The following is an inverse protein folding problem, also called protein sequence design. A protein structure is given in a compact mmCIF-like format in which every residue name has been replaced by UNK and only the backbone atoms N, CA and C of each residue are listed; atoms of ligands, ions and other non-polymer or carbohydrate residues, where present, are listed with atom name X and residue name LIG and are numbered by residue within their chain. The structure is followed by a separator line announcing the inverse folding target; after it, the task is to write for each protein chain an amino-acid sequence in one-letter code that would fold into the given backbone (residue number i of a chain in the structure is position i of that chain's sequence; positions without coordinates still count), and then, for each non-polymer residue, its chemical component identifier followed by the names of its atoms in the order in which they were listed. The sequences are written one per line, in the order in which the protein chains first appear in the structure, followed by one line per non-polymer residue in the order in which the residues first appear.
data_IF_727489203627
#
_entry.id   IF_727489203627
#
_cell.length_a   1.000
_cell.length_b   1.000
_cell.length_c   1.000
_cell.angle_alpha   90.00
_cell.angle_beta   90.00
_cell.angle_gamma   90.00
#
_symmetry.space_group_name_H-M   'P 1'
#
loop_
_entity.id
_entity.type
_entity.pdbx_description
1 polymer ?
#
# COMPACT_ATOMS: atom_id res chain seq x y z
N UNK A 1 -2.09 15.15 19.70
CA UNK A 1 -2.97 15.47 18.69
C UNK A 1 -2.82 16.89 17.90
N UNK A 2 -3.21 18.27 18.61
CA UNK A 2 -3.26 19.32 18.19
C UNK A 2 -1.01 20.05 17.82
N UNK A 3 -0.78 19.65 18.16
CA UNK A 3 0.44 20.23 17.43
C UNK A 3 0.95 19.75 15.70
N UNK A 4 0.59 18.49 15.53
CA UNK A 4 0.88 17.78 14.72
C UNK A 4 0.12 18.20 13.33
N UNK A 5 -0.55 19.54 13.79
CA UNK A 5 -1.60 20.06 12.31
C UNK A 5 -1.07 21.12 12.01
N UNK A 6 0.46 21.54 13.27
CA UNK A 6 0.94 23.01 12.67
C UNK A 6 2.24 23.05 11.84
N UNK A 7 2.85 21.98 11.67
CA UNK A 7 4.32 21.12 11.37
C UNK A 7 4.19 20.57 10.02
N UNK A 8 4.68 20.81 9.41
CA UNK A 8 5.04 20.52 7.86
C UNK A 8 5.29 18.67 8.55
N UNK A 9 5.08 17.92 7.46
CA UNK A 9 5.67 16.45 7.74
C UNK A 9 6.90 16.37 7.73
N UNK A 10 7.27 16.49 6.72
CA UNK A 10 8.92 16.88 6.54
C UNK A 10 9.76 17.12 7.71
N UNK A 11 9.01 18.05 8.13
CA UNK A 11 9.71 19.14 9.98
C UNK A 11 9.72 18.00 10.71
N UNK A 12 8.45 17.61 10.66
CA UNK A 12 8.48 16.86 12.22
C UNK A 12 9.18 15.33 12.12
N UNK A 13 9.40 15.05 10.75
CA UNK A 13 10.00 13.50 10.33
C UNK A 13 11.53 13.92 10.63
N UNK A 14 11.80 14.83 10.45
CA UNK A 14 13.41 15.00 10.40
C UNK A 14 13.55 15.56 12.58
N UNK A 15 12.69 16.33 12.96
CA UNK A 15 13.06 16.36 14.33
C UNK A 15 12.59 14.97 15.11
N UNK A 16 11.87 13.94 14.64
CA UNK A 16 12.14 12.27 15.00
C UNK A 16 13.34 11.98 14.74
N UNK A 17 13.94 11.84 13.64
CA UNK A 17 15.29 11.51 13.34
C UNK A 17 16.44 12.15 13.57
N UNK A 18 16.59 13.52 14.43
CA UNK A 18 17.17 13.87 15.54
C UNK A 18 17.32 13.26 16.54
N UNK A 19 15.86 13.01 17.09
CA UNK A 19 15.91 12.57 18.32
C UNK A 19 16.32 10.93 18.57
N UNK A 20 15.86 10.32 17.51
CA UNK A 20 16.60 8.83 17.61
C UNK A 20 18.33 8.98 17.31
N UNK A 21 18.53 9.81 16.12
CA UNK A 21 19.91 10.17 16.35
C UNK A 21 20.91 10.72 17.50
N UNK A 22 20.04 11.23 18.02
CA UNK A 22 20.79 11.85 19.44
C UNK A 22 20.56 10.55 20.29
N UNK A 23 19.75 9.81 20.67
CA UNK A 23 19.53 8.55 21.29
C UNK A 23 20.58 7.52 20.98
N UNK A 24 20.52 7.34 19.83
CA UNK A 24 21.53 6.49 19.45
C UNK A 24 22.97 7.19 19.48
N UNK A 25 23.77 8.28 19.45
CA UNK A 25 25.24 8.75 19.87
C UNK A 25 24.64 8.35 21.69
N UNK A 26 23.69 9.22 22.34
CA UNK A 26 24.34 8.61 23.66
C UNK A 26 24.18 7.51 24.08
N UNK A 27 23.80 6.22 23.72
CA UNK A 27 23.97 5.03 24.26
C UNK A 27 25.39 4.60 24.44
N UNK A 28 25.93 4.67 23.57
CA UNK A 28 27.93 4.52 23.63
C UNK A 28 28.26 5.12 24.69
N UNK A 29 27.93 6.46 25.02
CA UNK A 29 28.37 7.38 26.29
C UNK A 29 27.63 6.52 27.37
N UNK A 30 26.91 6.27 27.66
CA UNK A 30 25.84 5.36 28.53
C UNK A 30 26.93 4.25 29.08
N UNK A 31 27.09 3.48 27.74
CA UNK A 31 27.94 1.91 27.87
C UNK A 31 29.38 2.00 28.42
N UNK A 32 29.63 3.27 28.31
CA UNK A 32 31.02 3.35 28.52
C UNK A 32 31.44 4.16 29.91
N UNK A 33 30.53 4.84 30.54
CA UNK A 33 30.66 5.35 31.49
C UNK A 33 29.68 5.08 32.87
N UNK A 34 28.41 4.28 32.18
CA UNK A 34 27.25 3.84 33.11
C UNK A 34 27.34 2.86 34.13
N UNK A 35 27.76 3.12 35.75
CA UNK A 35 27.97 2.04 36.45
C UNK A 35 27.81 0.41 36.47
N UNK A 36 26.19 0.55 35.94
CA UNK A 36 26.02 -0.82 36.14
C UNK A 36 26.40 -1.43 34.19
N UNK A 37 26.50 -0.83 33.45
CA UNK A 37 27.28 -1.31 32.01
C UNK A 37 29.05 -1.48 32.47
N UNK A 38 29.44 -1.05 33.32
CA UNK A 38 30.97 -0.95 33.01
C UNK A 38 31.33 -1.82 34.47
N UNK A 39 29.87 -2.81 35.40
CA UNK A 39 30.11 -3.07 36.53
C UNK A 39 31.47 -4.53 36.76
N UNK A 40 31.23 -4.87 35.20
CA UNK A 40 32.19 -6.47 34.62
C UNK A 40 32.65 -6.75 33.12
N UNK A 41 33.56 -7.06 32.79
CA UNK A 41 33.93 -7.58 31.48
C UNK A 41 33.35 -7.51 30.82
N UNK A 42 32.30 -8.90 31.22
CA UNK A 42 31.19 -9.98 30.64
C UNK A 42 29.92 -8.59 30.76
N UNK A 43 29.14 -8.05 31.69
CA UNK A 43 28.33 -6.93 31.15
C UNK A 43 28.73 -5.93 29.92
N UNK A 44 29.97 -5.20 30.08
CA UNK A 44 30.25 -4.64 28.94
C UNK A 44 30.43 -5.17 27.76
N UNK A 45 31.16 -6.59 27.53
CA UNK A 45 30.97 -7.07 26.04
C UNK A 45 29.44 -7.45 25.86
N UNK A 46 28.82 -7.80 26.66
CA UNK A 46 27.09 -8.11 26.64
C UNK A 46 26.53 -6.68 25.83
N UNK A 47 26.73 -5.93 26.44
CA UNK A 47 26.03 -3.98 25.95
C UNK A 47 26.22 -3.83 24.72
N UNK A 48 27.59 -3.84 24.66
CA UNK A 48 28.11 -3.48 23.74
C UNK A 48 28.50 -4.19 22.47
N UNK A 49 27.84 -5.84 22.54
CA UNK A 49 27.79 -6.37 21.21
C UNK A 49 26.03 -6.29 20.91
N UNK A 50 25.44 -6.18 22.03
CA UNK A 50 23.75 -6.16 21.69
C UNK A 50 23.96 -3.99 20.97
N UNK A 51 24.60 -3.59 21.17
CA UNK A 51 24.38 -2.42 20.50
C UNK A 51 25.11 -2.37 18.92
N UNK A 52 26.11 -2.67 19.26
CA UNK A 52 26.64 -3.38 17.72
C UNK A 52 26.27 -4.00 16.44
N UNK A 53 25.31 -5.00 17.26
CA UNK A 53 23.96 -5.74 16.78
C UNK A 53 23.02 -5.35 16.14
N UNK A 54 22.73 -4.24 17.07
CA UNK A 54 21.38 -3.36 16.57
C UNK A 54 21.82 -1.93 15.98
N UNK A 55 22.75 -1.71 15.95
CA UNK A 55 24.05 -0.70 14.87
C UNK A 55 23.46 -1.46 13.36
N UNK A 56 24.42 -2.77 13.32
CA UNK A 56 24.90 -3.35 12.27
C UNK A 56 23.78 -3.35 11.52
N UNK A 57 22.44 -3.91 12.33
CA UNK A 57 21.05 -4.52 11.70
C UNK A 57 20.45 -3.40 11.42
N UNK A 58 20.46 -1.96 11.50
CA UNK A 58 19.85 -0.98 11.09
C UNK A 58 20.42 -0.45 10.11
N UNK A 59 22.05 -0.52 10.07
CA UNK A 59 22.81 -0.33 8.58
C UNK A 59 22.58 -0.91 7.52
N UNK A 60 22.24 -2.60 7.81
CA UNK A 60 22.31 -3.31 6.47
C UNK A 60 20.62 -2.99 6.17
N UNK A 61 19.77 -3.58 7.22
CA UNK A 61 18.88 -3.79 6.51
C UNK A 61 17.88 -2.27 5.66
N UNK A 62 18.37 -0.98 6.58
CA UNK A 62 17.52 0.20 6.30
C UNK A 62 18.75 0.74 5.55
N UNK A 63 19.63 0.93 4.70
CA UNK A 63 20.40 1.20 4.04
C UNK A 63 21.00 0.68 3.15
N UNK A 64 21.60 -0.73 3.11
CA UNK A 64 22.48 -1.58 2.54
C UNK A 64 21.64 -1.92 1.72
N UNK A 65 20.60 -2.95 2.27
CA UNK A 65 19.82 -3.62 1.46
C UNK A 65 19.09 -2.87 0.08
N UNK A 66 18.50 -1.73 0.97
CA UNK A 66 17.93 -1.28 -0.19
C UNK A 66 18.29 -0.26 -1.14
N UNK A 67 19.34 0.11 -0.95
CA UNK A 67 20.32 0.66 -2.01
C UNK A 67 21.03 -0.31 -2.69
N UNK A 68 21.56 -1.65 -2.46
CA UNK A 68 21.61 -2.65 -3.42
C UNK A 68 20.70 -2.89 -4.21
N UNK A 69 19.60 -3.45 -3.79
CA UNK A 69 18.39 -3.26 -4.41
C UNK A 69 17.95 -2.67 -5.74
N UNK A 70 18.01 -0.87 -5.35
CA UNK A 70 18.02 -0.03 -5.77
C UNK A 70 19.04 -0.10 -6.60
N UNK A 71 20.41 0.01 -6.71
CA UNK A 71 21.41 -0.02 -7.62
C UNK A 71 21.55 -1.21 -8.71
N UNK A 72 20.92 -2.42 -7.78
CA UNK A 72 20.89 -4.09 -8.96
C UNK A 72 19.72 -3.83 -10.19
N UNK A 73 18.41 -3.66 -9.52
CA UNK A 73 17.37 -3.11 -10.68
C UNK A 73 17.47 -1.94 -11.08
N UNK A 74 17.45 -0.83 -10.81
CA UNK A 74 17.91 0.29 -11.78
C UNK A 74 16.80 0.60 -12.41
N UNK A 75 15.44 1.08 -11.30
CA UNK A 75 14.33 1.19 -12.23
C UNK A 75 14.40 3.00 -12.24
N UNK A 76 13.88 3.18 -13.55
CA UNK A 76 13.74 4.84 -13.56
C UNK A 76 12.48 4.48 -14.27
N UNK A 77 11.23 5.88 -14.32
CA UNK A 77 10.65 6.04 -14.75
C UNK A 77 10.23 6.10 -16.26
N UNK A 78 9.41 5.99 -16.92
CA UNK A 78 9.37 5.54 -18.21
C UNK A 78 8.81 6.04 -18.71
N UNK A 79 7.32 6.56 -18.13
CA UNK A 79 6.10 7.60 -17.98
C UNK A 79 5.20 7.68 -17.57
N UNK A 80 4.43 8.74 -17.30
CA UNK A 80 3.62 9.44 -16.19
C UNK A 80 1.97 9.54 -17.13
N UNK A 81 1.07 8.77 -17.09
CA UNK A 81 -0.34 8.93 -17.46
C UNK A 81 -1.46 9.70 -16.84
N UNK A 82 -1.79 10.35 -17.09
CA UNK A 82 -3.00 10.66 -16.17
C UNK A 82 -3.77 9.34 -16.01
N UNK A 83 -4.85 9.52 -14.94
CA UNK A 83 -5.83 8.46 -14.50
C UNK A 83 -7.10 9.16 -13.73
N UNK A 84 -7.70 9.29 -14.50
CA UNK A 84 -9.30 9.91 -13.85
C UNK A 84 -8.96 11.28 -13.81
N UNK A 85 -9.63 12.15 -13.11
CA UNK A 85 -9.67 13.69 -13.22
C UNK A 85 -8.28 14.01 -11.95
N UNK A 86 -7.88 13.31 -11.19
CA UNK A 86 -6.93 13.66 -9.58
C UNK A 86 -6.43 11.98 -9.32
N UNK A 87 -5.73 11.47 -10.57
CA UNK A 87 -4.61 10.11 -10.35
C UNK A 87 -3.97 10.39 -11.38
N UNK A 88 -2.83 9.53 -11.07
CA UNK A 88 -1.59 9.51 -12.46
C UNK A 88 -1.38 7.97 -12.84
N UNK A 89 -0.94 7.20 -13.14
CA UNK A 89 -0.04 6.13 -13.29
C UNK A 89 1.22 6.46 -13.82
N UNK A 90 1.96 6.11 -12.98
CA UNK A 90 3.56 6.02 -13.32
C UNK A 90 4.26 4.66 -13.72
N UNK A 91 4.50 4.41 -15.15
CA UNK A 91 5.32 2.90 -15.25
C UNK A 91 6.20 3.80 -15.13
N UNK A 92 7.48 2.19 -14.29
CA UNK A 92 8.60 2.07 -14.40
C UNK A 92 9.26 1.12 -15.38
N UNK A 93 10.61 1.09 -15.42
CA UNK A 93 11.51 0.58 -16.11
C UNK A 93 12.06 0.02 -15.54
N UNK A 94 12.71 -1.43 -15.45
CA UNK A 94 13.74 -1.48 -14.21
C UNK A 94 14.43 -3.44 -15.07
N UNK A 95 15.45 -3.70 -14.51
CA UNK A 95 16.43 -4.86 -14.97
C UNK A 95 16.06 -5.89 -13.67
N UNK A 96 15.93 -7.45 -14.09
CA UNK A 96 15.92 -8.68 -13.08
C UNK A 96 14.75 -8.64 -12.04
N UNK A 97 13.68 -7.84 -12.49
CA UNK A 97 12.62 -7.48 -11.37
C UNK A 97 11.85 -8.91 -11.30
N UNK A 98 11.91 -9.87 -11.74
CA UNK A 98 11.76 -11.10 -11.04
C UNK A 98 12.46 -11.51 -9.85
N UNK A 99 13.96 -11.11 -9.75
CA UNK A 99 14.88 -11.32 -8.30
C UNK A 99 14.31 -10.45 -7.50
N UNK A 100 13.30 -9.24 -7.15
CA UNK A 100 12.54 -8.83 -6.19
C UNK A 100 12.00 -9.85 -5.50
N UNK A 101 10.92 -10.72 -6.04
CA UNK A 101 10.21 -11.59 -5.73
C UNK A 101 9.03 -10.45 -4.96
N UNK A 102 8.50 -10.26 -5.66
CA UNK A 102 7.14 -8.91 -5.80
C UNK A 102 6.10 -9.46 -6.35
N UNK A 103 4.93 -9.74 -5.47
CA UNK A 103 3.59 -10.31 -5.87
C UNK A 103 2.66 -8.81 -6.08
N UNK A 104 1.39 -9.65 -6.86
CA UNK A 104 0.62 -8.60 -6.91
C UNK A 104 0.01 -8.24 -5.63
N UNK A 105 -0.84 -6.74 -5.33
CA UNK A 105 -1.00 -6.31 -4.16
C UNK A 105 -0.01 -6.23 -3.21
N UNK A 106 0.79 -6.61 -3.08
CA UNK A 106 2.13 -5.81 -1.92
C UNK A 106 2.28 -4.40 -2.16
N UNK A 107 3.40 -3.61 -1.68
CA UNK A 107 3.26 -2.09 -1.83
C UNK A 107 5.62 -2.18 -1.15
N UNK A 108 5.86 -0.96 -2.26
CA UNK A 108 6.90 -0.39 -2.23
C UNK A 108 7.06 1.08 -1.60
N UNK A 109 8.23 1.41 -0.54
CA UNK A 109 8.26 2.85 -0.46
C UNK A 109 9.15 3.08 -1.62
N UNK A 110 8.39 4.21 -2.00
CA UNK A 110 9.23 4.80 -3.62
C UNK A 110 9.99 6.38 -3.32
N UNK A 111 11.11 6.26 -3.70
CA UNK A 111 12.04 7.70 -3.25
C UNK A 111 11.92 7.82 -4.66
N UNK A 112 11.29 9.13 -5.52
CA UNK A 112 11.93 9.65 -6.77
C UNK A 112 12.38 10.73 -6.66
N UNK A 113 14.07 10.15 -7.36
CA UNK A 113 14.87 11.24 -7.76
C UNK A 113 15.11 12.32 -8.47
N UNK A 114 13.83 13.22 -8.33
CA UNK A 114 13.43 14.21 -8.76
C UNK A 114 14.41 15.47 -8.75
N UNK A 115 15.78 15.54 -8.05
CA UNK A 115 16.67 16.73 -7.73
C UNK A 115 16.05 17.66 -7.03
N UNK A 116 14.51 17.52 -6.83
CA UNK A 116 13.87 18.71 -6.10
C UNK A 116 14.17 18.83 -4.46
N UNK A 117 15.57 18.22 -4.17
CA UNK A 117 16.01 17.76 -2.21
C UNK A 117 15.67 16.51 -1.89
N UNK A 118 15.43 16.29 -0.72
CA UNK A 118 15.66 15.12 -0.18
C UNK A 118 14.67 14.06 -0.97
N UNK A 119 14.79 13.09 -1.80
CA UNK A 119 13.46 12.01 -2.21
C UNK A 119 12.78 11.72 -0.44
N UNK A 120 11.81 12.21 -0.27
CA UNK A 120 10.55 11.76 0.63
C UNK A 120 10.40 10.07 -0.07
N UNK A 121 10.08 9.33 0.88
CA UNK A 121 9.85 7.74 0.48
C UNK A 121 7.75 7.47 0.67
N UNK A 122 7.54 7.03 -0.28
CA UNK A 122 5.88 7.10 -0.77
C UNK A 122 5.64 5.44 -0.67
N UNK A 123 5.17 5.51 0.42
CA UNK A 123 4.48 3.90 0.17
C UNK A 123 2.52 3.91 -0.94
N UNK A 124 2.76 3.32 -2.04
CA UNK A 124 2.34 2.89 -2.83
C UNK A 124 2.51 1.15 -3.52
N UNK A 125 1.04 0.86 -2.92
CA UNK A 125 0.95 -0.49 -4.12
C UNK A 125 1.29 -0.20 -5.69
N UNK A 126 1.77 -1.48 -5.85
CA UNK A 126 2.19 -2.14 -7.70
C UNK A 126 -0.06 -2.19 -8.02
N UNK A 127 0.27 -1.48 -9.03
CA UNK A 127 -1.41 -1.26 -9.89
C UNK A 127 -1.54 -1.85 -10.84
N UNK A 128 -0.31 -2.84 -11.11
CA UNK A 128 -0.13 -3.68 -12.68
C UNK A 128 0.36 -5.56 -11.77
N UNK A 129 0.07 -6.23 -12.96
CA UNK A 129 0.72 -7.27 -12.07
C UNK A 129 2.38 -7.13 -12.43
N UNK A 130 3.13 -7.87 -11.41
CA UNK A 130 4.35 -7.45 -11.48
C UNK A 130 4.73 -8.32 -13.21
N UNK A 131 6.05 -7.49 -13.70
CA UNK A 131 6.17 -7.68 -15.07
C UNK A 131 8.25 -8.20 -14.77
N UNK A 132 8.97 -8.49 -15.67
CA UNK A 132 9.86 -8.73 -15.52
C UNK A 132 11.09 -7.42 -15.70
N UNK A 133 10.12 -6.59 -16.48
CA UNK A 133 11.13 -5.53 -16.87
C UNK A 133 10.26 -4.29 -16.49
N UNK A 134 8.84 -4.22 -16.34
CA UNK A 134 8.42 -2.97 -16.03
C UNK A 134 7.22 -3.42 -14.44
N UNK A 135 7.79 -1.99 -13.93
CA UNK A 135 6.31 -2.22 -12.48
C UNK A 135 5.61 -0.97 -13.03
N UNK A 136 4.32 -0.39 -12.14
CA UNK A 136 3.02 0.12 -12.82
C UNK A 136 3.16 0.83 -11.33
N UNK A 137 2.60 1.91 -10.48
CA UNK A 137 1.65 2.50 -9.49
C UNK A 137 0.91 3.39 -9.94
N UNK A 138 -0.45 3.41 -9.09
CA UNK A 138 -1.22 4.69 -9.44
C UNK A 138 -1.60 5.45 -8.84
N UNK A 139 -1.17 6.54 -8.16
CA UNK A 139 -1.42 7.58 -7.52
C UNK A 139 -2.32 8.52 -7.27
N UNK A 140 -2.99 8.55 -6.50
CA UNK A 140 -4.09 9.72 -6.53
C UNK A 140 -3.53 11.07 -5.67
N UNK A 141 -3.49 12.07 -6.90
CA UNK A 141 -3.26 13.40 -6.02
C UNK A 141 -3.86 14.26 -5.46
N UNK A 142 -3.55 14.13 -4.08
CA UNK A 142 -4.70 15.04 -2.87
C UNK A 142 -3.26 15.71 -2.26
N UNK A 143 -2.32 15.88 -2.38
CA UNK A 143 -1.04 16.70 -1.27
C UNK A 143 0.28 17.06 -2.42
N UNK A 144 0.87 18.05 -1.49
CA UNK A 144 1.99 18.41 -2.34
C UNK A 144 3.22 17.14 -2.75
N UNK A 145 3.66 15.57 -1.64
CA UNK A 145 3.98 15.04 -2.22
C UNK A 145 3.82 14.04 -3.62
N UNK A 146 2.40 13.88 -3.57
CA UNK A 146 1.88 13.34 -4.55
C UNK A 146 1.64 14.37 -5.94
N UNK A 147 1.24 15.95 -5.79
CA UNK A 147 1.66 16.70 -6.72
C UNK A 147 3.27 16.28 -7.69
N UNK A 148 3.78 16.73 -6.73
CA UNK A 148 5.40 16.26 -6.93
C UNK A 148 5.56 14.72 -7.57
N UNK A 149 5.14 13.84 -7.47
CA UNK A 149 5.26 12.31 -7.98
C UNK A 149 4.46 12.75 -9.46
N UNK A 150 3.31 13.52 -9.78
CA UNK A 150 2.72 13.47 -10.64
C UNK A 150 3.20 14.33 -11.87
N UNK A 151 4.78 15.06 -11.50
CA UNK A 151 5.19 15.58 -12.48
C UNK A 151 6.39 15.76 -12.21
N UNK A 152 6.90 14.04 -11.98
CA UNK A 152 8.02 13.52 -12.66
C UNK A 152 8.55 13.05 -14.07
N UNK A 153 9.41 13.38 -14.16
CA UNK A 153 9.78 13.53 -15.48
C UNK A 153 10.53 11.74 -16.06
N UNK A 154 9.94 11.12 -17.20
CA UNK A 154 11.00 10.42 -18.03
C UNK A 154 12.27 10.26 -17.66
N UNK A 155 12.77 8.84 -17.25
CA UNK A 155 14.63 9.22 -17.20
C UNK A 155 14.75 9.36 -15.28
N UNK A 156 13.58 10.06 -14.60
CA UNK A 156 14.18 9.93 -13.29
C UNK A 156 14.06 8.49 -12.67
N UNK A 157 15.29 8.47 -11.95
CA UNK A 157 15.73 7.39 -11.09
C UNK A 157 14.83 7.65 -10.12
N UNK A 158 14.04 6.04 -9.88
CA UNK A 158 13.18 5.70 -8.76
C UNK A 158 14.14 4.29 -7.44
N UNK A 159 14.32 4.53 -6.29
CA UNK A 159 14.63 3.83 -5.32
C UNK A 159 13.88 3.16 -4.26
N UNK A 160 13.67 2.18 -4.40
CA UNK A 160 12.80 1.13 -3.63
C UNK A 160 13.55 0.23 -2.27
N UNK A 161 12.17 0.40 -1.67
CA UNK A 161 12.56 -0.01 -0.23
C UNK A 161 11.24 -1.32 -0.44
N UNK A 162 11.21 -2.62 -0.20
CA UNK A 162 10.38 -3.12 -0.04
C UNK A 162 10.90 -4.79 -0.99
N UNK A 163 10.20 -5.46 -1.18
CA UNK A 163 8.54 -5.12 -1.27
C UNK A 163 8.21 -5.94 0.16
N UNK A 164 6.74 -5.14 0.52
CA UNK A 164 6.05 -5.34 2.20
C UNK A 164 4.11 -5.37 1.46
N UNK A 165 3.63 -5.95 2.81
CA UNK A 165 2.21 -6.23 2.38
C UNK A 165 2.07 -7.70 2.73
N UNK A 166 1.11 -8.34 3.31
CA UNK A 166 0.49 -9.62 3.16
C UNK A 166 -0.37 -9.80 2.51
N UNK A 167 -1.29 -8.89 1.85
CA UNK A 167 -1.94 -8.79 0.60
C UNK A 167 -2.09 -9.60 -0.76
N UNK A 168 -1.35 -10.72 -0.93
CA UNK A 168 -0.97 -11.40 -1.75
C UNK A 168 -1.50 -12.61 -2.68
N UNK A 169 -1.46 -12.79 -3.50
CA UNK A 169 -2.16 -14.35 -3.84
C UNK A 169 -2.06 -15.71 -3.03
N UNK A 170 -0.71 -15.58 -2.61
CA UNK A 170 -0.51 -16.59 -1.57
C UNK A 170 -1.77 -17.04 -0.37
N UNK A 171 -2.41 -15.72 -0.16
CA UNK A 171 -3.40 -15.96 1.00
C UNK A 171 -4.50 -16.19 0.44
N UNK A 172 -4.71 -16.87 -0.96
CA UNK A 172 -6.17 -17.01 -1.15
C UNK A 172 -6.40 -18.83 -0.74
N UNK A 173 -7.90 -18.78 -0.68
CA UNK A 173 -7.58 -20.25 -0.07
C UNK A 173 -9.28 -20.71 -0.39
N UNK A 174 -10.13 -19.37 -1.13
CA UNK A 174 -11.46 -19.68 -1.98
C UNK A 174 -11.46 -19.58 -3.25
N UNK A 175 -12.62 -19.97 -3.87
CA UNK A 175 -12.43 -20.66 -5.56
C UNK A 175 -13.11 -18.72 -5.65
N UNK A 176 -14.07 -18.20 -5.15
CA UNK A 176 -14.34 -17.42 -5.72
C UNK A 176 -13.58 -15.69 -4.75
N UNK A 177 -13.92 -14.69 -5.68
CA UNK A 177 -13.05 -13.54 -4.96
C UNK A 177 -14.11 -12.24 -4.70
N UNK A 178 -14.00 -11.89 -3.86
CA UNK A 178 -14.87 -10.28 -3.71
C UNK A 178 -13.71 -9.47 -3.43
N UNK A 179 -13.39 -8.41 -4.35
CA UNK A 179 -12.33 -7.39 -4.11
C UNK A 179 -13.10 -5.97 -3.88
N UNK A 180 -12.79 -5.36 -3.23
CA UNK A 180 -13.76 -4.34 -2.17
C UNK A 180 -12.64 -2.74 -2.23
N UNK A 181 -12.73 -2.07 -2.79
CA UNK A 181 -11.36 -1.11 -3.10
C UNK A 181 -12.30 0.43 -2.91
N UNK A 182 -11.60 1.32 -2.27
CA UNK A 182 -12.01 2.78 -1.78
C UNK A 182 -10.80 3.57 -2.53
N UNK A 183 -10.89 4.58 -3.62
CA UNK A 183 -10.04 5.45 -3.84
C UNK A 183 -8.76 4.57 -4.32
N UNK A 184 -7.91 5.18 -4.34
CA UNK A 184 -6.52 4.92 -4.55
C UNK A 184 -6.19 3.17 -4.16
N UNK A 185 -7.14 2.22 -3.03
CA UNK A 185 -7.11 1.26 -3.07
C UNK A 185 -7.58 0.31 -4.10
N UNK A 186 -8.11 0.84 -5.21
CA UNK A 186 -8.15 0.04 -6.30
C UNK A 186 -7.05 -0.69 -6.73
N UNK A 187 -5.89 0.30 -6.67
CA UNK A 187 -4.83 -0.39 -7.22
C UNK A 187 -4.13 -1.37 -6.79
N UNK A 188 -3.81 -1.89 -5.84
CA UNK A 188 -3.41 -3.63 -5.16
C UNK A 188 -4.49 -4.25 -5.53
N UNK A 189 -5.78 -4.21 -5.50
CA UNK A 189 -6.65 -5.25 -6.02
C UNK A 189 -6.81 -5.48 -7.67
N UNK A 190 -6.55 -4.48 -8.50
CA UNK A 190 -6.22 -4.86 -9.64
C UNK A 190 -5.57 -5.25 -9.99
N UNK A 191 -4.33 -5.00 -9.39
CA UNK A 191 -2.99 -6.03 -9.56
C UNK A 191 -3.05 -7.57 -9.45
N UNK A 192 -3.94 -7.92 -8.39
CA UNK A 192 -4.25 -9.21 -7.93
C UNK A 192 -5.29 -9.48 -8.78
N UNK A 193 -5.90 -9.13 -9.15
CA UNK A 193 -7.24 -9.36 -10.16
C UNK A 193 -6.48 -9.85 -11.44
N UNK A 194 -5.46 -9.14 -12.07
CA UNK A 194 -4.36 -9.70 -12.91
C UNK A 194 -3.78 -10.48 -12.89
N UNK A 195 -2.83 -11.06 -11.58
CA UNK A 195 -2.21 -12.18 -11.27
C UNK A 195 -3.32 -13.62 -11.00
N UNK A 196 -4.01 -13.03 -10.20
CA UNK A 196 -4.91 -14.13 -9.69
C UNK A 196 -5.70 -15.23 -10.62
N UNK A 197 -5.83 -16.62 -10.73
CA UNK A 197 -6.87 -17.23 -11.59
C UNK A 197 -7.77 -16.94 -10.70
N UNK A 198 -9.16 -16.64 -11.62
CA UNK A 198 -10.55 -17.10 -11.86
C UNK A 198 -11.27 -17.00 -13.08
N UNK A 199 -12.23 -18.35 -13.01
CA UNK A 199 -13.24 -17.88 -13.82
C UNK A 199 -14.26 -16.76 -14.25
N UNK A 200 -14.92 -16.62 -15.17
CA UNK A 200 -16.05 -16.05 -15.64
C UNK A 200 -16.90 -16.58 -14.44
N UNK A 201 -17.16 -14.69 -13.77
CA UNK A 201 -18.50 -15.00 -12.74
C UNK A 201 -17.81 -14.73 -11.40
N UNK A 202 -16.54 -15.96 -10.95
CA UNK A 202 -16.11 -16.36 -9.69
C UNK A 202 -15.29 -15.25 -9.24
N UNK A 203 -15.14 -14.04 -10.10
CA UNK A 203 -14.15 -12.58 -9.38
C UNK A 203 -15.64 -11.45 -9.38
N UNK A 204 -15.87 -10.41 -7.97
CA UNK A 204 -16.32 -9.33 -8.38
C UNK A 204 -15.32 -8.37 -7.52
N UNK A 205 -15.29 -7.43 -8.81
CA UNK A 205 -14.94 -5.90 -8.22
C UNK A 205 -16.00 -5.36 -7.54
N UNK A 206 -16.07 -4.53 -6.65
CA UNK A 206 -17.13 -3.41 -6.09
C UNK A 206 -15.79 -2.13 -5.50
N UNK A 207 -15.95 -0.96 -6.54
CA UNK A 207 -14.90 -0.10 -6.32
C UNK A 207 -16.17 1.44 -5.47
N UNK A 208 -15.76 1.79 -4.86
CA UNK A 208 -16.23 2.88 -4.25
C UNK A 208 -15.40 4.46 -4.53
N UNK A 209 -15.97 5.50 -4.93
CA UNK A 209 -15.56 6.41 -5.46
C UNK A 209 -16.96 7.50 -5.16
N UNK A 210 -16.45 9.07 -4.78
CA UNK A 210 -17.30 10.14 -4.80
C UNK A 210 -17.82 10.72 -6.01
N UNK A 211 -16.90 10.50 -7.37
CA UNK A 211 -17.15 11.27 -8.03
C UNK A 211 -16.72 10.23 -8.98
N UNK A 212 -17.47 10.01 -10.24
CA UNK A 212 -17.32 9.17 -11.54
C UNK A 212 -15.84 9.56 -12.17
N UNK A 213 -15.49 10.48 -12.66
CA UNK A 213 -14.41 10.95 -13.20
C UNK A 213 -13.26 11.29 -11.92
N UNK A 214 -13.00 10.85 -10.72
CA UNK A 214 -11.89 10.48 -10.01
C UNK A 214 -11.86 9.47 -9.73
N UNK A 215 -12.79 8.18 -10.58
CA UNK A 215 -12.27 6.66 -10.43
C UNK A 215 -11.15 5.87 -11.55
N UNK A 216 -10.06 5.65 -10.43
CA UNK A 216 -9.15 4.87 -10.86
C UNK A 216 -8.68 4.03 -11.82
N UNK A 217 -8.14 3.74 -12.71
CA UNK A 217 -7.87 1.81 -13.14
C UNK A 217 -9.31 1.80 -13.90
N UNK A 218 -9.97 2.61 -14.73
CA UNK A 218 -11.09 2.72 -15.18
C UNK A 218 -11.05 1.65 -16.58
N UNK A 219 -9.77 1.94 -17.50
CA UNK A 219 -9.75 1.36 -18.53
C UNK A 219 -9.07 -0.31 -18.48
N UNK A 220 -8.38 -0.17 -17.31
CA UNK A 220 -8.20 -1.71 -16.63
C UNK A 220 -8.71 -2.84 -16.42
N UNK A 221 -10.07 -1.77 -15.25
CA UNK A 221 -11.19 -2.64 -15.35
C UNK A 221 -11.68 -3.38 -16.38
N UNK A 222 -12.08 -2.05 -17.28
CA UNK A 222 -13.07 -2.41 -18.57
C UNK A 222 -12.61 -3.73 -18.85
N UNK A 223 -10.81 -4.19 -19.35
CA UNK A 223 -10.17 -4.63 -20.10
C UNK A 223 -10.62 -6.18 -19.17
N UNK A 224 -10.50 -6.27 -18.01
CA UNK A 224 -10.73 -7.57 -16.94
C UNK A 224 -12.05 -7.86 -17.17
N UNK A 225 -13.41 -6.76 -17.02
CA UNK A 225 -14.29 -7.34 -17.16
C UNK A 225 -14.85 -8.37 -18.75
N UNK A 226 -14.47 -7.35 -19.91
CA UNK A 226 -14.67 -7.76 -20.88
C UNK A 226 -13.59 -9.11 -21.62
N UNK A 227 -12.31 -9.27 -20.98
CA UNK A 227 -11.32 -10.20 -21.18
C UNK A 227 -11.38 -11.49 -20.45
N UNK A 228 -11.85 -11.25 -19.29
CA UNK A 228 -11.88 -11.99 -18.12
C UNK A 228 -13.24 -12.41 -17.37
N UNK A 229 -14.27 -11.66 -17.88
CA UNK A 229 -15.50 -11.95 -16.91
C UNK A 229 -15.92 -11.50 -15.80
N UNK A 230 -14.91 -10.65 -15.33
CA UNK A 230 -15.02 -9.86 -14.04
C UNK A 230 -15.93 -9.15 -14.13
N UNK A 231 -17.20 -9.20 -12.69
CA UNK A 231 -18.43 -8.43 -12.77
C UNK A 231 -17.67 -7.36 -11.71
N UNK A 232 -17.99 -6.42 -12.32
CA UNK A 232 -17.73 -4.96 -11.53
C UNK A 232 -19.07 -3.87 -11.14
N UNK A 233 -18.76 -3.39 -9.84
CA UNK A 233 -19.56 -2.76 -9.23
C UNK A 233 -19.18 -1.81 -8.75
N UNK A 234 -20.05 -0.88 -9.29
CA UNK A 234 -19.42 1.03 -8.98
C UNK A 234 -19.84 1.39 -8.28
N UNK A 235 -20.15 1.85 -7.02
CA UNK A 235 -20.83 2.68 -5.96
C UNK A 235 -19.67 4.02 -6.11
N UNK A 236 -20.63 4.97 -6.97
CA UNK A 236 -20.38 6.20 -7.23
C UNK A 236 -21.36 7.33 -6.31
N UNK A 237 -20.75 8.46 -5.74
CA UNK A 237 -21.84 9.45 -5.25
C UNK A 237 -21.27 9.55 -3.79
N UNK A 238 -21.74 10.55 -2.96
CA UNK A 238 -21.55 10.51 -1.65
C UNK A 238 -21.81 9.80 -0.54
N UNK A 239 -21.25 9.65 0.38
CA UNK A 239 -21.57 8.44 1.57
C UNK A 239 -23.13 8.79 1.82
N UNK A 240 -23.44 7.26 2.47
CA UNK A 240 -24.46 7.23 3.25
C UNK A 240 -24.48 7.72 4.28
N UNK A 241 -25.61 8.66 5.03
CA UNK A 241 -25.79 9.23 6.06
C UNK A 241 -26.03 8.18 7.15
N UNK A 242 -27.58 7.27 6.64
CA UNK A 242 -27.68 6.25 7.63
C UNK A 242 -27.44 4.69 6.86
N UNK A 243 -27.76 3.94 8.11
CA UNK A 243 -27.50 2.62 7.51
C UNK A 243 -25.59 2.13 7.40
N UNK A 244 -25.34 1.58 6.45
CA UNK A 244 -24.00 1.32 6.14
C UNK A 244 -23.15 2.12 5.42
N UNK A 245 -22.75 3.15 6.19
CA UNK A 245 -22.17 4.10 5.38
C UNK A 245 -20.39 4.25 4.33
N UNK A 246 -20.51 2.83 4.34
CA UNK A 246 -19.43 2.55 3.34
C UNK A 246 -20.47 2.52 1.87
N UNK A 247 -21.39 2.10 1.62
CA UNK A 247 -22.37 2.36 0.21
C UNK A 247 -22.48 3.98 -0.15
N UNK A 248 -23.08 3.82 -1.23
CA UNK A 248 -23.52 5.37 -1.74
C UNK A 248 -24.73 6.11 -1.08
N UNK A 249 -24.88 7.07 -1.23
CA UNK A 249 -26.20 7.38 -0.77
C UNK A 249 -27.59 7.18 -1.70
N UNK A 250 -26.87 6.89 -2.57
CA UNK A 250 -27.98 6.57 -3.80
C UNK A 250 -28.61 4.98 -2.84
N UNK A 251 -27.80 4.33 -2.48
CA UNK A 251 -28.48 3.03 -1.52
C UNK A 251 -28.45 2.79 -0.17
N UNK A 252 -29.02 4.75 0.10
CA UNK A 252 -28.98 4.34 1.81
C UNK A 252 -29.89 3.53 2.20
N UNK A 253 -31.20 3.37 1.66
CA UNK A 253 -31.92 2.49 2.05
C UNK A 253 -31.68 0.86 2.00
N UNK A 254 -30.39 0.28 1.51
CA UNK A 254 -29.65 -0.80 1.55
C UNK A 254 -29.12 -1.11 2.34
N UNK A 255 -29.32 -2.32 3.42
CA UNK A 255 -28.47 -2.73 4.42
C UNK A 255 -27.01 -3.45 3.46
N UNK A 256 -25.79 -2.94 3.93
CA UNK A 256 -24.87 -3.43 3.82
C UNK A 256 -24.60 -5.05 3.68
N UNK A 257 -24.67 -5.75 4.57
CA UNK A 257 -24.70 -6.84 5.14
C UNK A 257 -25.46 -8.08 3.63
N UNK A 258 -26.88 -7.25 3.55
CA UNK A 258 -27.61 -7.45 2.33
C UNK A 258 -27.10 -7.48 0.86
N UNK A 259 -26.36 -6.24 1.22
CA UNK A 259 -26.05 -5.99 -0.63
C UNK A 259 -24.90 -7.13 -0.36
N UNK A 260 -23.53 -7.35 0.02
CA UNK A 260 -22.84 -8.58 0.32
C UNK A 260 -23.12 -9.78 0.06
N UNK A 261 -24.53 -9.98 0.71
CA UNK A 261 -24.97 -11.37 0.54
C UNK A 261 -25.12 -11.54 -1.02
N UNK A 262 -26.04 -10.54 -1.03
CA UNK A 262 -26.13 -10.65 -2.90
C UNK A 262 -25.02 -10.89 -4.21
N UNK A 263 -24.07 -10.04 -3.42
CA UNK A 263 -22.76 -10.47 -4.50
C UNK A 263 -21.84 -11.33 -3.97
N UNK A 264 -21.96 -12.33 -3.07
CA UNK A 264 -21.20 -13.06 -2.85
C UNK A 264 -21.67 -14.45 -2.47
N UNK A 265 -21.47 -15.03 -3.91
CA UNK A 265 -21.70 -16.74 -4.23
C UNK A 265 -21.56 -17.89 -3.05
N UNK A 266 -20.77 -17.60 -2.33
CA UNK A 266 -20.70 -18.32 -1.05
C UNK A 266 -19.32 -17.74 -0.24
N UNK A 267 -20.22 -17.59 0.90
CA UNK A 267 -19.42 -17.11 2.20
C UNK A 267 -18.41 -17.42 2.56
N UNK A 268 -18.68 -19.12 2.23
CA UNK A 268 -17.87 -20.20 2.74
C UNK A 268 -16.68 -20.53 1.54
N UNK A 269 -16.76 -20.38 0.51
CA UNK A 269 -15.55 -20.10 -0.55
C UNK A 269 -15.26 -18.96 -1.07
N UNK A 270 -15.49 -17.86 -0.46
CA UNK A 270 -14.88 -16.57 -1.01
C UNK A 270 -14.16 -16.18 -0.11
N UNK A 271 -13.00 -15.79 -0.78
CA UNK A 271 -12.13 -14.63 -0.19
C UNK A 271 -12.20 -13.59 -0.45
N UNK A 272 -11.86 -12.25 0.60
CA UNK A 272 -12.05 -11.18 0.29
C UNK A 272 -11.42 -10.56 0.86
N UNK A 273 -10.76 -9.76 -0.31
CA UNK A 273 -9.55 -8.34 -0.42
C UNK A 273 -10.21 -6.76 -0.38
N UNK A 274 -9.74 -6.47 0.58
CA UNK A 274 -10.02 -4.77 0.79
C UNK A 274 -9.40 -3.44 0.78
N UNK A 275 -9.24 -2.87 -0.01
CA UNK A 275 -8.50 -1.45 0.78
C UNK A 275 -8.79 0.05 0.40
N UNK A 276 -8.76 0.57 1.32
CA UNK A 276 -9.24 1.97 1.63
C UNK A 276 -8.66 2.70 2.37
N UNK A 277 -9.35 3.45 3.06
CA UNK A 277 -9.47 4.52 3.89
C UNK A 277 -10.20 3.87 5.39
N UNK A 278 -9.13 3.50 6.58
CA UNK A 278 -9.75 2.74 7.81
C UNK A 278 -10.93 3.14 8.14
N UNK A 279 -11.51 3.84 8.35
CA UNK A 279 -13.12 4.25 8.92
C UNK A 279 -14.03 2.73 8.07
N UNK A 280 -13.46 3.46 6.57
CA UNK A 280 -14.71 2.90 5.42
C UNK A 280 -14.06 1.64 5.57
N UNK A 281 -12.98 0.75 5.93
CA UNK A 281 -12.63 -0.53 5.90
C UNK A 281 -13.75 -1.13 6.97
N UNK A 282 -13.58 -0.60 8.26
CA UNK A 282 -14.27 -0.89 9.47
C UNK A 282 -15.76 -0.75 9.28
N UNK A 283 -16.14 -0.42 8.65
CA UNK A 283 -17.64 -0.54 8.19
C UNK A 283 -17.79 -1.60 6.97
N UNK A 284 -17.06 -1.42 6.42
CA UNK A 284 -17.59 -2.63 5.23
C UNK A 284 -16.94 -4.07 6.55
N UNK A 285 -16.34 -3.67 7.14
CA UNK A 285 -16.28 -5.34 7.88
C UNK A 285 -17.01 -5.80 8.65
N UNK A 286 -17.85 -4.91 9.49
CA UNK A 286 -19.02 -5.16 10.32
C UNK A 286 -19.95 -5.97 9.47
N UNK A 287 -20.34 -5.29 8.35
CA UNK A 287 -20.97 -5.67 6.80
C UNK A 287 -20.65 -7.35 6.63
N UNK A 288 -19.26 -7.18 6.57
CA UNK A 288 -18.73 -8.57 6.29
C UNK A 288 -19.20 -9.55 7.58
N UNK A 289 -18.68 -9.26 8.31
CA UNK A 289 -19.61 -10.61 9.19
C UNK A 289 -20.74 -11.00 9.58
N UNK A 290 -21.27 -9.82 9.14
CA UNK A 290 -23.14 -10.01 9.70
C UNK A 290 -23.47 -10.49 8.35
N UNK A 291 -22.68 -10.60 7.12
CA UNK A 291 -23.17 -11.58 5.73
C UNK A 291 -22.80 -13.02 6.08
N UNK A 292 -21.55 -13.32 7.41
CA UNK A 292 -21.39 -14.06 7.68
C UNK A 292 -19.95 -14.63 7.01
N UNK A 293 -19.03 -13.79 6.55
CA UNK A 293 -17.53 -14.07 5.75
C UNK A 293 -16.87 -14.31 7.18
N UNK A 294 -16.07 -15.33 7.13
CA UNK A 294 -15.25 -15.91 8.23
C UNK A 294 -13.90 -14.79 8.03
N UNK A 295 -13.66 -14.24 9.66
CA UNK A 295 -12.25 -13.40 9.51
C UNK A 295 -11.11 -14.10 8.53
N UNK A 296 -10.86 -15.28 8.90
CA UNK A 296 -9.42 -15.60 8.09
C UNK A 296 -9.51 -15.62 6.67
N UNK A 297 -11.01 -15.21 5.90
CA UNK A 297 -11.29 -14.57 4.56
C UNK A 297 -11.30 -13.71 4.41
N UNK A 298 -10.98 -12.66 5.11
CA UNK A 298 -11.12 -11.29 4.67
C UNK A 298 -9.34 -10.65 5.18
N UNK A 299 -9.13 -10.18 3.68
CA UNK A 299 -7.52 -9.87 3.70
C UNK A 299 -7.56 -8.10 3.65
N UNK A 300 -6.87 -7.55 4.26
CA UNK A 300 -6.97 -5.90 3.75
C UNK A 300 -5.36 -5.56 4.40
N UNK A 301 -5.50 -4.56 3.43
CA UNK A 301 -4.23 -3.68 3.28
C UNK A 301 -4.72 -1.91 3.99
N UNK A 302 -4.12 -1.38 4.95
CA UNK A 302 -4.60 0.08 5.58
C UNK A 302 -3.44 0.78 5.26
N UNK A 303 -3.77 2.15 4.16
CA UNK A 303 -2.97 3.02 3.63
C UNK A 303 -3.28 3.87 4.99
N UNK A 304 -2.44 3.59 6.33
CA UNK A 304 -2.95 4.83 6.89
C UNK A 304 -1.93 6.03 6.80
N UNK A 305 -3.03 6.96 6.47
CA UNK A 305 -3.26 8.58 6.17
C UNK A 305 -3.32 9.35 7.45
#
# INVERSE_FOLDING_TARGET
RRARRRVRYETWHLLHLYAYAGIFLALPHQLSTGADFVSSPLATAYWWGLWVLAAGCTVVFRLAVPLRRSLHHRLSVQSVTPDGTRGVTVLMEGRDLEALGLQAGQFFIWHFLDGRGLAVGHPFSVSARPDPTHLAVTVRVVGDGTRRIAAVEPGTRVLIEGPYGYMTPRVRRGRHLLMIGAGAGVAPLVSLLQELPYARGEATLITRETRAEESLLVGTIQTLVSGRGLTHLALVGPRARTGSSWLSRSMEMVEGAQYLRAHIPSSRDCDVYMCGPGPWMDAVRADLDRAGVSRERIHFENFGI
#
